data_IF_352525866953
#
_entry.id   IF_352525866953
#
_cell.length_a   1.000
_cell.length_b   1.000
_cell.length_c   1.000
_cell.angle_alpha   90.00
_cell.angle_beta   90.00
_cell.angle_gamma   90.00
#
_symmetry.space_group_name_H-M   'P 1'
#
loop_
_entity.id
_entity.type
_entity.pdbx_description
1 polymer ?
#
# COMPACT_ATOMS: atom_id res chain seq x y z
N UNK A 1 -33.08 4.10 -11.12
CA UNK A 1 -33.27 4.86 -9.85
C UNK A 1 -34.21 4.48 -8.92
N UNK A 2 -33.62 4.00 -7.77
CA UNK A 2 -34.62 3.60 -6.42
C UNK A 2 -34.14 4.67 -5.04
N UNK A 3 -34.97 4.59 -4.35
CA UNK A 3 -34.98 5.43 -3.14
C UNK A 3 -34.97 4.41 -2.29
N UNK A 4 -35.18 3.18 -2.43
CA UNK A 4 -34.36 1.68 -1.65
C UNK A 4 -33.12 1.00 -2.55
N UNK A 5 -33.38 -0.26 -1.38
CA UNK A 5 -31.91 -0.85 -2.03
C UNK A 5 -32.29 -1.86 -3.59
N UNK A 6 -31.11 -1.74 -3.77
CA UNK A 6 -31.31 -2.71 -5.27
C UNK A 6 -30.61 -4.38 -4.81
N UNK A 7 -31.72 -5.19 -4.34
CA UNK A 7 -31.03 -6.65 -4.46
C UNK A 7 -31.06 -6.90 -5.52
N UNK A 8 -29.56 -7.38 -6.37
CA UNK A 8 -29.33 -8.50 -7.34
C UNK A 8 -28.05 -9.65 -6.31
N UNK A 9 -28.61 -10.38 -5.28
CA UNK A 9 -27.82 -11.15 -4.69
C UNK A 9 -28.05 -12.73 -5.90
N UNK A 10 -27.18 -13.13 -6.17
CA UNK A 10 -26.83 -14.46 -6.89
C UNK A 10 -27.56 -14.32 -8.37
N UNK A 11 -28.37 -12.47 -8.66
CA UNK A 11 -28.65 -12.50 -9.68
C UNK A 11 -27.51 -11.83 -10.87
N UNK A 12 -28.57 -11.41 -11.91
CA UNK A 12 -27.20 -10.86 -13.49
C UNK A 12 -28.03 -9.34 -13.70
N UNK A 13 -27.07 -8.14 -13.04
CA UNK A 13 -27.21 -7.04 -14.17
C UNK A 13 -26.29 -6.44 -14.84
N UNK A 14 -26.76 -6.38 -16.10
CA UNK A 14 -25.90 -6.54 -17.07
C UNK A 14 -26.27 -5.11 -18.77
N UNK A 15 -25.93 -4.68 -19.05
CA UNK A 15 -26.07 -3.75 -20.33
C UNK A 15 -25.11 -3.79 -21.17
N UNK A 16 -25.66 -4.00 -22.40
CA UNK A 16 -24.20 -3.37 -23.38
C UNK A 16 -23.36 -2.45 -23.65
N UNK A 17 -24.05 -0.84 -23.23
CA UNK A 17 -23.62 -0.21 -22.96
C UNK A 17 -23.10 0.04 -21.44
N UNK A 18 -23.73 1.42 -20.86
CA UNK A 18 -23.60 1.45 -19.56
C UNK A 18 -24.56 0.79 -18.15
N UNK A 19 -23.85 1.45 -17.15
CA UNK A 19 -24.79 1.19 -16.28
C UNK A 19 -25.03 2.16 -15.29
N UNK A 20 -25.99 2.54 -15.02
CA UNK A 20 -26.19 3.46 -13.93
C UNK A 20 -27.01 3.29 -12.65
N UNK A 21 -26.50 3.18 -11.54
CA UNK A 21 -27.43 2.31 -10.64
C UNK A 21 -27.45 3.87 -9.21
N UNK A 22 -28.31 4.05 -9.16
CA UNK A 22 -28.36 5.55 -8.22
C UNK A 22 -29.52 4.60 -6.94
N UNK A 23 -29.29 3.94 -6.20
CA UNK A 23 -30.20 3.82 -4.67
C UNK A 23 -29.78 3.88 -3.26
N UNK A 24 -30.16 3.26 -2.29
CA UNK A 24 -29.77 4.02 -0.69
C UNK A 24 -29.60 2.19 -0.20
N UNK A 25 -28.69 1.60 -1.20
CA UNK A 25 -27.83 0.42 -0.94
C UNK A 25 -28.04 -0.56 -2.16
N UNK A 26 -26.97 -1.26 -2.22
CA UNK A 26 -26.63 -2.31 -3.70
C UNK A 26 -26.32 -3.72 -2.69
N UNK A 27 -27.05 -4.75 -2.92
CA UNK A 27 -26.42 -6.25 -2.62
C UNK A 27 -26.37 -6.90 -3.87
N UNK A 28 -24.80 -6.98 -4.32
CA UNK A 28 -24.76 -7.85 -5.39
C UNK A 28 -23.43 -9.07 -4.91
N UNK A 29 -24.22 -9.38 -3.15
CA UNK A 29 -23.74 -11.13 -3.46
C UNK A 29 -23.86 -11.95 -3.65
N UNK A 30 -23.18 -12.46 -4.45
CA UNK A 30 -22.83 -13.84 -5.25
C UNK A 30 -23.34 -13.74 -6.57
N UNK A 31 -23.65 -11.93 -6.73
CA UNK A 31 -24.40 -11.76 -8.22
C UNK A 31 -22.83 -10.96 -9.40
N UNK A 32 -23.57 -10.50 -10.14
CA UNK A 32 -22.61 -9.94 -11.41
C UNK A 32 -23.52 -8.68 -11.99
N UNK A 33 -22.67 -7.84 -12.08
CA UNK A 33 -22.91 -6.51 -12.50
C UNK A 33 -22.14 -6.33 -13.50
N UNK A 34 -22.44 -5.81 -14.95
CA UNK A 34 -21.06 -5.16 -15.72
C UNK A 34 -22.26 -4.49 -17.17
N UNK A 35 -21.18 -3.90 -17.55
CA UNK A 35 -21.05 -3.26 -18.33
C UNK A 35 -20.31 -3.69 -19.88
N UNK A 36 -20.81 -4.21 -20.86
CA UNK A 36 -19.74 -4.94 -21.97
C UNK A 36 -18.91 -3.77 -22.68
N UNK A 37 -19.46 -2.48 -22.96
CA UNK A 37 -18.97 -1.46 -23.98
C UNK A 37 -18.28 -0.35 -23.37
N UNK A 38 -18.90 -0.19 -22.12
CA UNK A 38 -19.27 1.37 -21.79
C UNK A 38 -18.86 1.04 -19.37
N UNK A 39 -19.00 2.30 -19.10
CA UNK A 39 -18.74 2.39 -17.77
C UNK A 39 -19.83 2.34 -16.97
N UNK A 40 -19.52 1.48 -15.72
CA UNK A 40 -20.57 1.05 -14.42
C UNK A 40 -20.58 2.48 -13.43
N UNK A 41 -21.72 2.74 -13.05
CA UNK A 41 -21.36 3.92 -12.06
C UNK A 41 -22.74 3.39 -11.13
N UNK A 42 -22.33 3.28 -9.85
CA UNK A 42 -23.10 2.62 -8.85
C UNK A 42 -22.72 4.22 -7.65
N UNK A 43 -24.12 4.58 -7.56
CA UNK A 43 -24.35 5.14 -5.73
C UNK A 43 -25.26 4.77 -4.97
N UNK A 44 -25.28 4.40 -3.64
CA UNK A 44 -25.98 4.06 -3.26
C UNK A 44 -26.10 5.32 -1.93
N UNK A 45 -26.22 5.93 -2.08
CA UNK A 45 -26.61 6.91 -1.23
C UNK A 45 -25.93 7.09 -0.10
N UNK A 46 -26.90 6.77 1.17
CA UNK A 46 -26.22 6.54 2.25
C UNK A 46 -26.65 4.74 2.79
N UNK A 47 -26.48 3.45 1.79
CA UNK A 47 -26.18 2.56 1.98
C UNK A 47 -24.67 2.00 1.73
N UNK A 48 -24.40 0.88 1.69
CA UNK A 48 -23.29 -0.02 1.61
C UNK A 48 -23.49 -0.38 0.66
N UNK A 49 -22.63 -0.54 -0.46
CA UNK A 49 -22.45 -2.02 -1.69
C UNK A 49 -22.24 -3.31 -0.92
N UNK A 50 -22.33 -4.12 -1.12
CA UNK A 50 -22.16 -5.79 -0.76
C UNK A 50 -21.83 -6.31 -2.15
N UNK A 51 -20.29 -6.91 -2.05
CA UNK A 51 -20.23 -7.28 -3.32
C UNK A 51 -19.57 -8.94 -3.12
N UNK A 52 -19.87 -8.97 -1.86
CA UNK A 52 -19.08 -10.48 -1.38
C UNK A 52 -19.18 -11.75 -2.10
N UNK A 53 -17.98 -12.24 -2.80
CA UNK A 53 -17.90 -12.88 -4.07
C UNK A 53 -18.92 -12.82 -4.84
N UNK A 54 -19.54 -11.30 -5.05
CA UNK A 54 -19.79 -11.04 -6.40
C UNK A 54 -18.96 -10.42 -7.52
N UNK A 55 -19.15 -10.20 -8.67
CA UNK A 55 -18.90 -9.51 -9.58
C UNK A 55 -19.08 -8.25 -10.31
N UNK A 56 -18.27 -7.11 -9.90
CA UNK A 56 -18.32 -5.89 -10.85
C UNK A 56 -17.52 -5.45 -11.65
N UNK A 57 -18.35 -5.99 -12.83
CA UNK A 57 -16.96 -5.46 -14.25
C UNK A 57 -17.45 -4.01 -15.08
N UNK A 58 -16.90 -3.85 -15.43
CA UNK A 58 -16.46 -2.65 -16.81
C UNK A 58 -15.24 -3.00 -17.35
N UNK A 59 -16.23 -2.33 -19.05
CA UNK A 59 -15.10 -2.16 -20.26
C UNK A 59 -14.46 -0.40 -20.12
N UNK A 60 -15.06 0.12 -19.71
CA UNK A 60 -14.96 1.51 -19.46
C UNK A 60 -15.01 1.60 -17.64
N UNK A 61 -14.93 3.12 -17.86
CA UNK A 61 -14.57 3.44 -16.02
C UNK A 61 -15.95 2.75 -14.98
N UNK A 62 -15.45 2.37 -14.07
CA UNK A 62 -16.09 1.87 -12.76
C UNK A 62 -15.85 2.95 -11.53
N UNK A 63 -17.49 3.48 -11.30
CA UNK A 63 -17.14 4.78 -10.29
C UNK A 63 -18.32 3.74 -9.06
N UNK A 64 -17.70 4.29 -7.85
CA UNK A 64 -18.55 3.67 -7.22
C UNK A 64 -18.83 4.91 -5.84
N UNK A 65 -19.78 5.29 -5.57
CA UNK A 65 -19.83 5.76 -4.28
C UNK A 65 -20.82 5.35 -3.73
N UNK A 66 -20.50 4.78 -2.16
CA UNK A 66 -20.86 4.30 -1.02
C UNK A 66 -20.69 4.80 0.38
N UNK A 67 -21.35 4.14 1.51
CA UNK A 67 -21.07 4.45 3.10
C UNK A 67 -19.77 3.29 3.75
N UNK A 68 -20.20 2.45 2.61
CA UNK A 68 -18.75 1.46 2.75
C UNK A 68 -19.13 0.10 1.64
N UNK A 69 -17.93 -0.29 1.59
CA UNK A 69 -18.13 -1.38 0.62
C UNK A 69 -17.15 -2.59 1.16
N UNK A 70 -17.90 -3.76 1.30
CA UNK A 70 -17.83 -4.58 1.24
C UNK A 70 -17.76 -6.09 -0.11
N UNK A 71 -16.50 -6.36 -0.39
CA UNK A 71 -15.72 -6.92 -1.68
C UNK A 71 -14.81 -8.12 -0.75
N UNK A 72 -15.78 -8.49 -0.25
CA UNK A 72 -14.61 -10.02 0.39
C UNK A 72 -15.03 -10.85 -0.30
N UNK A 73 -13.94 -11.75 -0.69
CA UNK A 73 -13.97 -13.05 -1.74
C UNK A 73 -14.12 -11.93 -2.77
N UNK A 74 -14.99 -11.00 -3.34
CA UNK A 74 -15.64 -10.51 -4.50
C UNK A 74 -14.22 -9.79 -5.10
N UNK A 75 -15.21 -9.48 -6.45
CA UNK A 75 -13.66 -8.83 -7.75
C UNK A 75 -14.94 -7.67 -8.35
N UNK A 76 -13.30 -6.50 -8.12
CA UNK A 76 -13.96 -5.23 -8.86
C UNK A 76 -12.90 -5.27 -10.06
N UNK A 77 -13.63 -5.34 -11.40
CA UNK A 77 -12.53 -5.02 -12.38
C UNK A 77 -12.90 -4.07 -13.50
N UNK A 78 -11.83 -3.61 -14.03
CA UNK A 78 -11.69 -2.55 -15.09
C UNK A 78 -11.01 -2.35 -15.79
N UNK A 79 -11.66 -2.24 -17.37
CA UNK A 79 -10.37 -1.93 -18.66
C UNK A 79 -10.00 -0.72 -18.53
N UNK A 80 -11.48 0.17 -18.08
CA UNK A 80 -10.57 1.55 -17.72
C UNK A 80 -10.17 2.15 -16.27
N UNK A 81 -10.66 3.32 -15.48
CA UNK A 81 -10.00 3.98 -14.07
C UNK A 81 -11.35 2.87 -13.38
N UNK A 82 -10.61 3.11 -12.41
CA UNK A 82 -11.44 2.65 -11.30
C UNK A 82 -11.10 3.61 -10.17
N UNK A 83 -12.75 4.23 -10.24
CA UNK A 83 -12.76 5.11 -8.89
C UNK A 83 -14.07 4.69 -7.81
N UNK A 84 -13.43 4.08 -6.49
CA UNK A 84 -13.91 3.76 -5.30
C UNK A 84 -13.77 5.24 -4.20
N UNK A 85 -14.89 5.73 -3.79
CA UNK A 85 -15.37 6.53 -3.05
C UNK A 85 -16.07 6.06 -1.93
N UNK A 86 -15.38 5.77 -0.92
CA UNK A 86 -16.50 5.33 0.45
C UNK A 86 -16.56 5.75 1.75
N UNK A 87 -17.41 6.58 2.34
CA UNK A 87 -17.58 7.33 3.76
C UNK A 87 -17.15 6.73 4.42
N UNK A 88 -17.46 5.23 4.64
CA UNK A 88 -16.93 4.71 5.62
C UNK A 88 -15.70 3.38 5.30
N UNK A 89 -15.69 2.12 5.68
CA UNK A 89 -14.83 1.12 5.45
C UNK A 89 -14.56 0.41 4.75
N UNK A 90 -13.74 0.11 3.46
CA UNK A 90 -13.34 -0.74 2.85
C UNK A 90 -12.69 -2.29 2.82
N UNK A 91 -13.61 -2.99 3.00
CA UNK A 91 -13.54 -4.50 3.05
C UNK A 91 -13.04 -5.35 1.84
N UNK A 92 -11.67 -5.84 1.32
CA UNK A 92 -11.30 -6.64 -0.08
C UNK A 92 -10.45 -7.88 0.48
N UNK A 93 -11.53 -8.12 1.84
CA UNK A 93 -10.78 -9.83 1.96
C UNK A 93 -10.38 -10.80 1.24
N UNK A 94 -9.42 -11.42 0.38
CA UNK A 94 -9.60 -12.07 -0.47
C UNK A 94 -9.95 -12.23 -1.52
N UNK A 95 -10.28 -10.63 -1.52
CA UNK A 95 -10.88 -10.04 -2.96
C UNK A 95 -9.95 -9.53 -3.73
N UNK A 96 -10.98 -8.91 -5.23
CA UNK A 96 -9.63 -8.70 -6.10
C UNK A 96 -10.38 -6.86 -6.65
N UNK A 97 -9.87 -6.09 -6.61
CA UNK A 97 -9.66 -4.94 -7.14
C UNK A 97 -9.24 -4.47 -7.74
N UNK A 98 -9.13 -4.42 -9.58
CA UNK A 98 -7.86 -4.43 -10.81
C UNK A 98 -8.82 -3.60 -11.61
N UNK A 99 -7.57 -2.28 -12.03
CA UNK A 99 -8.23 -1.46 -13.56
C UNK A 99 -6.95 -1.42 -13.94
N UNK A 100 -7.42 -1.39 -15.09
CA UNK A 100 -6.16 -1.70 -16.57
C UNK A 100 -5.65 0.04 -16.44
N UNK A 101 -6.49 0.93 -16.05
CA UNK A 101 -6.40 2.53 -15.86
C UNK A 101 -5.99 3.11 -14.64
N UNK A 102 -6.19 4.15 -13.97
CA UNK A 102 -5.68 4.40 -12.78
C UNK A 102 -6.99 3.89 -11.92
N UNK A 103 -5.97 3.68 -10.84
CA UNK A 103 -7.06 3.24 -9.71
C UNK A 103 -7.00 4.31 -8.40
N UNK A 104 -8.26 5.14 -8.06
CA UNK A 104 -8.57 6.21 -6.76
C UNK A 104 -9.00 4.82 -5.50
N UNK A 105 -9.01 5.00 -4.63
CA UNK A 105 -9.59 4.86 -3.07
C UNK A 105 -9.52 5.59 -2.24
N UNK A 106 -10.88 6.46 -1.84
CA UNK A 106 -10.86 6.96 -0.43
C UNK A 106 -11.77 6.13 0.40
N UNK A 107 -11.53 5.81 1.72
CA UNK A 107 -11.99 4.96 2.53
C UNK A 107 -11.73 5.20 4.13
N UNK A 108 -12.37 5.33 4.74
CA UNK A 108 -11.88 5.32 6.61
C UNK A 108 -10.85 4.15 6.77
N UNK A 109 -11.25 3.27 6.32
CA UNK A 109 -10.34 2.04 6.90
C UNK A 109 -10.21 1.11 5.48
N UNK A 110 -9.13 0.79 5.26
CA UNK A 110 -8.93 -0.63 4.31
C UNK A 110 -8.55 -2.09 4.93
N UNK A 111 -9.24 -2.65 4.16
CA UNK A 111 -8.49 -4.10 4.56
C UNK A 111 -9.00 -5.00 3.24
N UNK A 112 -7.44 -5.69 3.40
CA UNK A 112 -7.21 -6.32 2.28
C UNK A 112 -6.05 -7.40 2.43
N UNK A 113 -6.40 -8.22 3.79
CA UNK A 113 -6.02 -9.42 3.80
C UNK A 113 -6.17 -10.35 3.29
N UNK A 114 -5.04 -10.80 2.74
CA UNK A 114 -5.18 -11.62 1.58
C UNK A 114 -5.79 -11.42 0.14
N UNK A 115 -5.79 -10.05 -0.22
CA UNK A 115 -7.00 -9.86 -1.22
C UNK A 115 -5.86 -9.08 -2.18
N UNK A 116 -6.20 -8.60 -3.43
CA UNK A 116 -5.02 -7.63 -4.38
C UNK A 116 -6.06 -6.96 -4.86
N UNK A 117 -5.17 -5.90 -4.97
CA UNK A 117 -4.96 -4.32 -5.18
C UNK A 117 -4.12 -4.50 -6.59
N UNK A 118 -4.88 -3.58 -7.68
CA UNK A 118 -3.74 -3.60 -8.82
C UNK A 118 -3.92 -2.69 -10.11
N UNK A 119 -2.89 -2.23 -10.40
CA UNK A 119 -3.39 -1.48 -11.49
C UNK A 119 -2.96 -1.67 -13.22
N UNK A 120 -2.98 -1.82 -14.35
CA UNK A 120 -2.27 -2.10 -15.29
C UNK A 120 -1.16 -1.31 -15.53
N UNK A 121 -0.07 -1.81 -16.36
CA UNK A 121 1.05 -1.17 -17.28
C UNK A 121 0.54 0.29 -16.84
N UNK A 122 1.95 1.17 -16.33
CA UNK A 122 2.15 2.45 -16.31
C UNK A 122 0.70 3.02 -16.13
N UNK A 123 -0.07 2.52 -14.72
CA UNK A 123 -1.15 3.57 -14.71
C UNK A 123 -0.89 3.45 -12.76
N UNK A 124 -1.38 4.57 -12.25
CA UNK A 124 -1.27 4.90 -11.11
C UNK A 124 -2.29 4.32 -9.82
N UNK A 125 -1.21 4.56 -8.79
CA UNK A 125 -2.50 3.64 -8.19
C UNK A 125 -2.40 4.64 -6.53
N UNK A 126 -3.69 5.42 -6.53
CA UNK A 126 -3.87 6.10 -4.89
C UNK A 126 -4.69 6.03 -3.73
N UNK A 127 -3.93 5.67 -2.72
CA UNK A 127 -4.90 5.47 -1.22
C UNK A 127 -5.03 6.20 -0.63
N UNK A 128 -6.55 7.07 -0.05
CA UNK A 128 -6.33 7.84 0.72
C UNK A 128 -7.47 7.79 1.71
N UNK A 129 -6.48 7.34 3.03
CA UNK A 129 -7.29 6.61 4.09
C UNK A 129 -7.87 7.80 5.25
N UNK A 130 -8.89 8.23 5.96
CA UNK A 130 -8.46 8.70 6.98
C UNK A 130 -8.29 7.59 8.06
N UNK A 131 -8.39 6.45 7.97
CA UNK A 131 -7.88 5.55 9.29
C UNK A 131 -6.83 4.28 8.80
N UNK A 132 -6.72 2.96 8.90
CA UNK A 132 -5.72 2.50 8.79
C UNK A 132 -5.68 1.57 7.45
N UNK A 133 -4.69 0.92 6.99
CA UNK A 133 -4.13 0.21 6.09
C UNK A 133 -3.74 -1.09 6.71
N UNK A 134 -5.13 -2.43 6.31
CA UNK A 134 -4.32 -3.49 6.84
C UNK A 134 -3.99 -4.34 5.58
N UNK A 135 -2.72 -4.84 5.42
CA UNK A 135 -2.63 -5.55 4.10
C UNK A 135 -1.89 -6.56 4.31
N UNK A 136 -2.05 -7.38 5.64
CA UNK A 136 -1.32 -8.50 5.68
C UNK A 136 -1.96 -9.70 4.99
N UNK A 137 -0.71 -10.09 4.39
CA UNK A 137 -0.81 -11.32 3.60
C UNK A 137 -1.62 -11.51 2.32
N UNK A 138 -1.65 -9.49 2.16
CA UNK A 138 -2.47 -9.21 0.98
C UNK A 138 -1.28 -8.60 0.08
N UNK A 139 -1.66 -8.26 -1.43
CA UNK A 139 -1.06 -8.06 -2.10
C UNK A 139 -1.52 -6.58 -2.82
N UNK A 140 -0.89 -5.35 -2.67
CA UNK A 140 -0.72 -4.23 -3.38
C UNK A 140 -0.10 -3.50 -4.25
N UNK A 141 -0.22 -3.21 -6.04
CA UNK A 141 0.63 -3.28 -7.00
C UNK A 141 0.19 -2.09 -7.70
N UNK A 142 1.27 -1.37 -8.12
CA UNK A 142 0.88 -0.28 -9.15
C UNK A 142 2.24 -0.17 -10.19
N UNK A 143 1.30 -0.30 -11.43
CA UNK A 143 1.94 -0.08 -12.97
C UNK A 143 2.90 0.80 -12.92
N UNK A 144 2.81 1.89 -12.52
CA UNK A 144 3.52 3.18 -12.15
C UNK A 144 3.83 3.76 -10.93
N UNK A 145 3.20 4.91 -10.27
CA UNK A 145 3.53 5.85 -9.37
C UNK A 145 2.36 4.70 -8.28
N UNK A 146 2.65 4.78 -6.85
CA UNK A 146 1.96 4.92 -5.52
C UNK A 146 2.03 5.36 -4.75
N UNK A 147 0.66 6.31 -4.47
CA UNK A 147 0.45 6.70 -3.32
C UNK A 147 -0.06 6.00 -2.10
N UNK A 148 0.30 6.18 -1.32
CA UNK A 148 -0.50 5.50 0.20
C UNK A 148 -0.56 7.04 1.16
N UNK A 149 -1.92 7.49 1.66
CA UNK A 149 -2.06 8.10 3.25
C UNK A 149 -2.71 7.68 4.14
N UNK A 150 -2.30 7.28 5.02
CA UNK A 150 -3.33 6.35 6.12
C UNK A 150 -2.94 7.05 7.44
N UNK A 151 -3.68 6.78 8.08
CA UNK A 151 -3.54 7.17 9.57
C UNK A 151 -2.63 5.97 10.57
N UNK A 152 -2.39 4.22 9.94
CA UNK A 152 -1.44 3.83 10.13
C UNK A 152 -1.41 2.50 8.91
N UNK A 153 -0.20 1.93 8.72
CA UNK A 153 0.33 1.12 7.50
C UNK A 153 0.46 -0.40 8.47
N UNK A 154 -0.58 -1.26 7.89
CA UNK A 154 -0.22 -2.88 8.59
C UNK A 154 0.53 -3.53 7.38
N UNK A 155 1.68 -3.85 6.50
CA UNK A 155 1.81 -4.65 5.71
C UNK A 155 2.65 -6.02 6.23
N UNK A 156 2.59 -6.35 7.37
CA UNK A 156 3.25 -7.76 8.09
C UNK A 156 2.83 -8.63 8.11
N UNK A 157 3.02 -9.48 8.13
CA UNK A 157 2.82 -10.90 7.79
C UNK A 157 2.66 -11.46 6.65
N UNK A 158 3.91 -10.95 5.80
CA UNK A 158 4.01 -11.36 4.05
C UNK A 158 3.33 -10.08 3.58
N UNK A 159 3.02 -9.32 3.58
CA UNK A 159 2.21 -8.60 2.80
C UNK A 159 3.39 -7.62 2.01
N UNK A 160 2.71 -7.81 0.64
CA UNK A 160 3.02 -7.13 -0.18
C UNK A 160 2.91 -5.43 -0.96
N UNK A 161 3.64 -4.28 -0.88
CA UNK A 161 3.32 -3.31 -1.54
C UNK A 161 4.03 -3.29 -2.60
N UNK A 162 4.15 -2.91 -3.56
CA UNK A 162 4.92 -3.08 -4.96
C UNK A 162 4.71 -1.84 -5.87
N UNK A 163 5.65 -1.01 -6.04
CA UNK A 163 5.24 -0.49 -7.40
C UNK A 163 6.09 -0.22 -8.31
N UNK A 164 5.65 -0.16 -9.87
CA UNK A 164 6.63 0.00 -11.24
C UNK A 164 7.35 1.26 -11.14
N UNK A 165 7.01 2.25 -10.94
CA UNK A 165 7.40 3.83 -10.59
C UNK A 165 7.85 3.83 -9.16
N UNK A 166 7.48 4.91 -8.51
CA UNK A 166 7.52 5.55 -7.02
C UNK A 166 6.46 5.07 -6.19
N UNK A 167 7.51 4.54 -4.80
CA UNK A 167 6.31 4.29 -4.27
C UNK A 167 6.41 5.19 -2.53
N UNK A 168 5.42 5.93 -2.72
CA UNK A 168 5.36 6.94 -0.98
C UNK A 168 4.48 6.52 -0.58
N UNK A 169 4.47 6.35 0.95
CA UNK A 169 3.66 6.21 2.04
C UNK A 169 3.49 7.02 2.99
N UNK A 170 2.87 7.95 3.58
CA UNK A 170 2.76 8.76 4.33
C UNK A 170 1.71 8.28 5.67
N UNK A 171 2.21 7.78 6.40
CA UNK A 171 1.12 7.26 7.75
C UNK A 171 1.66 8.59 8.95
N UNK A 172 0.39 9.16 9.70
CA UNK A 172 0.63 9.81 10.75
C UNK A 172 0.91 8.96 12.24
N UNK A 173 0.59 7.85 11.88
CA UNK A 173 1.29 6.73 13.21
C UNK A 173 2.19 5.72 12.67
N UNK A 174 2.09 4.45 13.15
CA UNK A 174 3.49 3.63 13.08
C UNK A 174 3.01 2.79 11.04
N UNK A 175 4.12 2.44 10.88
CA UNK A 175 4.77 1.41 9.29
C UNK A 175 5.18 0.17 10.36
N UNK A 176 3.98 -1.21 9.53
CA UNK A 176 4.35 -1.91 10.33
C UNK A 176 4.67 -3.10 8.76
N UNK A 177 5.86 -3.38 8.70
CA UNK A 177 6.50 -3.99 7.58
C UNK A 177 7.34 -5.55 8.18
N UNK A 178 7.06 -5.85 9.40
CA UNK A 178 7.57 -7.13 9.78
C UNK A 178 7.15 -8.25 8.88
N UNK A 179 8.10 -8.47 8.18
CA UNK A 179 8.15 -9.99 7.24
C UNK A 179 7.55 -9.84 5.69
N UNK A 180 7.30 -8.34 5.65
CA UNK A 180 6.52 -7.92 4.51
C UNK A 180 7.48 -7.29 3.51
N UNK A 181 7.44 -6.72 1.88
CA UNK A 181 7.94 -5.97 1.39
C UNK A 181 6.92 -4.75 1.16
N UNK A 182 8.02 -3.62 0.90
CA UNK A 182 7.77 -2.05 0.65
C UNK A 182 8.84 -1.83 -0.65
N UNK A 183 8.62 -2.32 -2.10
CA UNK A 183 9.59 -2.40 -2.94
C UNK A 183 8.99 -1.49 -4.35
N UNK A 184 9.99 -0.37 -4.36
CA UNK A 184 9.71 -0.20 -5.80
C UNK A 184 10.73 -0.32 -6.87
N UNK A 185 10.53 0.18 -7.95
CA UNK A 185 11.61 0.17 -9.29
C UNK A 185 12.37 1.53 -9.20
N UNK A 186 11.50 2.54 -9.00
CA UNK A 186 12.04 4.53 -8.80
C UNK A 186 11.91 4.67 -7.30
N UNK A 187 11.66 5.99 -6.65
CA UNK A 187 12.07 6.55 -5.59
C UNK A 187 11.43 5.89 -4.52
N UNK A 188 11.60 5.08 -3.26
CA UNK A 188 11.16 4.62 -2.25
C UNK A 188 10.99 6.00 -1.30
N UNK A 189 9.64 6.55 -0.37
CA UNK A 189 9.32 7.40 0.21
C UNK A 189 8.45 7.08 1.55
N UNK A 190 9.26 6.52 2.28
CA UNK A 190 8.19 6.45 3.62
C UNK A 190 8.31 7.41 4.87
N UNK A 191 7.08 7.65 5.12
CA UNK A 191 7.08 8.20 6.45
C UNK A 191 5.98 8.19 7.41
N UNK A 192 6.27 8.27 8.38
CA UNK A 192 5.81 7.58 9.96
C UNK A 192 5.90 8.02 10.92
N UNK A 193 5.75 7.33 12.20
CA UNK A 193 5.53 7.63 13.55
C UNK A 193 6.63 6.46 14.12
N UNK A 194 7.18 6.20 13.10
CA UNK A 194 7.94 4.42 13.70
C UNK A 194 7.40 3.57 12.17
N UNK A 195 8.73 3.09 11.85
CA UNK A 195 9.06 1.98 10.97
C UNK A 195 9.53 0.69 11.62
N UNK A 196 8.79 -0.31 11.68
CA UNK A 196 9.16 -2.04 12.02
C UNK A 196 9.51 -2.25 10.32
N UNK A 197 10.55 -2.96 10.06
CA UNK A 197 10.80 -3.82 9.17
C UNK A 197 11.47 -4.73 9.47
N UNK A 198 11.43 -5.43 10.74
CA UNK A 198 11.69 -6.77 11.67
C UNK A 198 11.59 -7.66 10.38
N UNK A 199 12.82 -8.69 10.02
CA UNK A 199 12.50 -9.75 8.54
C UNK A 199 11.83 -8.89 7.73
N UNK A 200 11.73 -7.90 7.27
CA UNK A 200 11.18 -7.13 5.98
C UNK A 200 11.87 -6.71 5.41
N UNK A 201 11.67 -6.07 4.16
CA UNK A 201 12.33 -5.89 3.12
C UNK A 201 11.62 -4.28 2.77
N UNK A 202 12.79 -3.63 2.66
CA UNK A 202 12.39 -1.90 1.75
C UNK A 202 13.54 -1.69 0.84
N UNK A 203 12.85 -1.33 -0.22
CA UNK A 203 14.34 -1.30 -1.20
C UNK A 203 13.79 -0.69 -2.22
N UNK A 204 14.61 0.17 -3.23
CA UNK A 204 14.71 0.93 -4.49
C UNK A 204 15.12 0.19 -5.19
N UNK A 205 14.68 -0.55 -6.57
CA UNK A 205 15.63 -1.75 -7.73
C UNK A 205 16.76 -0.22 -8.42
N UNK A 206 16.15 0.89 -8.62
CA UNK A 206 16.99 1.50 -9.40
C UNK A 206 17.37 3.53 -8.79
N UNK A 207 16.81 3.50 -7.91
CA UNK A 207 16.97 4.44 -7.24
C UNK A 207 16.90 4.94 -5.44
N UNK A 208 17.21 6.22 -5.06
CA UNK A 208 16.96 6.46 -3.66
C UNK A 208 15.81 5.95 -3.00
N UNK A 209 16.72 5.36 -1.37
CA UNK A 209 15.59 5.18 -0.61
C UNK A 209 15.53 5.89 0.42
N UNK A 210 13.98 6.81 1.07
CA UNK A 210 13.95 7.95 1.91
C UNK A 210 13.27 7.13 3.18
N UNK A 211 13.81 6.64 4.33
CA UNK A 211 13.09 6.20 5.25
C UNK A 211 12.80 7.72 6.68
N UNK A 212 11.56 7.98 6.84
CA UNK A 212 11.58 8.78 8.07
C UNK A 212 10.57 8.57 9.13
N UNK A 213 11.28 8.22 10.28
CA UNK A 213 10.29 7.26 11.23
C UNK A 213 9.67 8.38 12.10
N UNK A 214 9.99 9.95 12.32
CA UNK A 214 9.34 10.87 12.76
C UNK A 214 9.98 11.31 14.11
N UNK A 215 9.45 10.90 15.18
CA UNK A 215 9.48 10.84 16.93
C UNK A 215 9.46 8.90 17.16
N UNK A 216 9.10 8.16 16.97
CA UNK A 216 9.51 6.78 16.30
C UNK A 216 10.52 6.68 16.55
N UNK A 217 10.73 4.61 16.61
CA UNK A 217 12.10 3.86 16.13
C UNK A 217 11.80 3.46 14.77
N UNK A 218 13.04 3.74 13.86
CA UNK A 218 13.27 2.23 13.09
C UNK A 218 13.72 1.46 13.48
N UNK A 219 13.10 -0.09 13.44
CA UNK A 219 13.48 -1.13 13.79
C UNK A 219 13.72 -1.92 12.33
N UNK A 220 14.60 -2.19 12.36
CA UNK A 220 15.01 -3.50 11.11
C UNK A 220 15.80 -4.90 11.67
N UNK A 221 15.74 -5.41 12.48
CA UNK A 221 15.99 -6.80 13.17
C UNK A 221 15.90 -7.69 11.81
N UNK A 222 16.98 -8.22 11.35
CA UNK A 222 17.01 -9.13 10.91
C UNK A 222 16.57 -8.96 9.06
N UNK A 223 15.95 -7.80 9.08
CA UNK A 223 15.51 -7.27 7.85
C UNK A 223 16.32 -6.65 6.86
N UNK A 224 16.26 -6.10 5.71
CA UNK A 224 16.68 -5.36 5.00
C UNK A 224 16.09 -4.04 3.93
N UNK A 225 17.64 -3.32 4.15
CA UNK A 225 16.74 -2.21 3.66
C UNK A 225 17.82 -1.56 2.55
N UNK A 226 17.54 -1.22 1.39
CA UNK A 226 18.24 -1.25 0.20
C UNK A 226 18.11 -0.26 -0.58
N UNK A 227 19.00 0.54 -1.28
CA UNK A 227 18.96 1.46 -2.08
C UNK A 227 19.50 1.57 -3.70
N UNK A 228 19.56 1.45 -4.61
CA UNK A 228 20.16 1.10 -6.05
C UNK A 228 21.13 2.44 -5.56
N UNK A 229 20.64 3.70 -5.13
CA UNK A 229 21.67 5.26 -5.36
C UNK A 229 21.47 5.25 -3.68
N UNK A 230 21.37 6.77 -3.24
CA UNK A 230 21.08 7.01 -2.01
C UNK A 230 20.08 6.25 -0.70
N UNK A 231 20.46 6.00 0.24
CA UNK A 231 19.61 5.97 1.59
C UNK A 231 19.83 6.73 2.51
N UNK A 232 18.85 7.29 2.68
CA UNK A 232 18.37 8.21 3.81
C UNK A 232 17.36 7.56 4.62
N UNK A 233 17.82 7.49 6.29
CA UNK A 233 17.32 7.46 7.45
C UNK A 233 17.45 8.31 8.67
N UNK A 234 15.64 8.52 8.86
CA UNK A 234 16.06 9.62 9.76
C UNK A 234 14.81 9.06 11.42
N UNK A 235 15.08 8.80 12.36
CA UNK A 235 14.52 7.93 13.07
C UNK A 235 14.83 8.78 14.73
N UNK A 236 14.02 8.71 16.10
CA UNK A 236 14.45 8.99 17.19
C UNK A 236 15.60 7.86 17.40
N UNK A 237 15.30 6.57 17.13
CA UNK A 237 16.18 5.64 17.72
C UNK A 237 16.56 4.60 16.52
N UNK A 238 17.56 3.92 16.36
CA UNK A 238 17.65 3.13 14.86
C UNK A 238 17.65 1.77 15.61
N UNK A 239 17.18 0.31 15.45
CA UNK A 239 17.53 -1.05 15.74
C UNK A 239 17.91 -1.76 14.69
N UNK A 240 19.17 -2.05 14.06
CA UNK A 240 19.71 -3.16 13.56
C UNK A 240 20.40 -4.26 13.51
N UNK A 241 19.88 -4.53 14.66
CA UNK A 241 20.46 -6.15 14.80
C UNK A 241 20.63 -7.12 13.74
N UNK A 242 21.45 -7.87 13.46
CA UNK A 242 21.05 -8.82 12.65
C UNK A 242 20.75 -8.52 11.00
N UNK A 243 20.59 -7.07 11.34
CA UNK A 243 19.58 -6.41 9.59
C UNK A 243 20.72 -5.68 8.74
N UNK A 244 20.46 -5.68 7.88
CA UNK A 244 21.34 -5.19 6.42
C UNK A 244 20.30 -3.57 5.90
N UNK A 245 21.42 -2.85 6.23
CA UNK A 245 21.26 -1.12 5.27
C UNK A 245 22.22 -1.12 4.36
N UNK A 246 21.59 -1.23 3.27
CA UNK A 246 22.70 -0.99 2.24
C UNK A 246 22.68 0.03 1.14
N UNK A 247 23.50 0.94 0.25
CA UNK A 247 22.97 1.71 -1.01
C UNK A 247 24.65 1.63 -1.65
N UNK A 248 24.48 1.80 -2.84
CA UNK A 248 25.61 1.64 -4.01
C UNK A 248 25.40 3.34 -4.21
N UNK A 249 24.93 4.08 -3.84
CA UNK A 249 25.28 5.32 -3.79
C UNK A 249 25.69 6.04 -2.38
N UNK A 250 25.15 6.96 -1.55
CA UNK A 250 25.46 7.71 0.00
C UNK A 250 24.44 6.58 0.87
N UNK A 251 25.23 6.70 2.40
CA UNK A 251 23.94 5.78 3.03
C UNK A 251 24.00 7.37 4.14
N UNK A 252 23.17 8.02 4.32
CA UNK A 252 22.82 8.73 5.39
C UNK A 252 21.88 8.39 6.19
N UNK A 253 22.69 7.88 7.67
CA UNK A 253 21.61 7.52 9.00
C UNK A 253 21.47 8.28 9.92
N UNK A 254 20.92 9.09 10.21
CA UNK A 254 20.14 10.10 11.52
C UNK A 254 19.23 9.33 12.55
N UNK A 255 20.01 9.38 13.73
CA UNK A 255 19.07 9.21 15.06
C UNK A 255 19.50 9.89 16.19
N UNK A 256 18.38 10.48 16.58
CA UNK A 256 18.41 11.59 17.88
C UNK A 256 18.86 10.64 19.29
N UNK A 257 18.87 9.40 19.44
CA UNK A 257 19.38 8.54 20.31
C UNK A 257 20.27 7.44 19.75
N UNK A 258 20.33 5.79 20.61
CA UNK A 258 21.14 5.45 19.78
C UNK A 258 20.86 4.43 18.60
N UNK A 259 22.12 3.94 17.99
CA UNK A 259 22.32 3.31 16.82
C UNK A 259 22.48 2.02 17.63
N UNK A 260 21.97 0.40 17.60
CA UNK A 260 22.10 -0.50 17.62
C UNK A 260 22.64 -1.41 16.29
N UNK A 261 23.76 -1.64 16.08
CA UNK A 261 24.04 -2.64 14.76
C UNK A 261 24.74 -3.70 15.39
N UNK A 262 24.44 -4.23 16.58
CA UNK A 262 24.81 -5.76 16.81
C UNK A 262 24.80 -6.80 15.68
N UNK A 263 26.33 -7.35 15.75
CA UNK A 263 25.64 -8.47 14.47
C UNK A 263 24.86 -7.76 12.83
N UNK A 264 24.73 -6.52 13.29
CA UNK A 264 24.21 -6.27 11.81
C UNK A 264 25.41 -5.33 10.66
N UNK A 265 25.02 -5.09 9.12
CA UNK A 265 25.49 -4.23 8.30
C UNK A 265 24.71 -3.16 7.82
N UNK A 266 25.62 -1.94 7.82
CA UNK A 266 25.42 -0.57 7.46
C UNK A 266 26.73 -0.59 6.24
N UNK A 267 26.29 -0.50 5.32
CA UNK A 267 27.56 -0.19 4.30
C UNK A 267 26.89 0.86 2.84
N UNK A 268 27.73 1.29 2.28
CA UNK A 268 27.18 2.45 1.31
C UNK A 268 28.44 2.13 0.42
N UNK A 269 28.51 2.42 -1.00
CA UNK A 269 29.39 2.54 -1.77
C UNK A 269 30.38 3.41 -1.80
N UNK A 270 29.77 4.72 -2.21
CA UNK A 270 30.08 6.25 -2.31
C UNK A 270 30.53 6.85 -1.16
N UNK A 271 30.10 6.83 0.10
CA UNK A 271 30.05 7.78 1.57
C UNK A 271 29.15 7.15 2.52
N UNK A 272 29.62 7.29 3.50
CA UNK A 272 28.82 6.98 4.91
C UNK A 272 28.62 8.26 5.95
N UNK A 273 27.68 8.62 6.32
CA UNK A 273 27.45 9.41 7.36
C UNK A 273 26.59 8.92 8.55
N UNK A 274 26.83 8.47 9.49
CA UNK A 274 26.52 8.61 11.07
C UNK A 274 26.32 9.67 11.83
N UNK A 275 25.07 9.62 12.45
CA UNK A 275 24.79 10.82 13.57
C UNK A 275 23.71 9.95 14.47
N UNK A 276 24.17 10.40 15.93
CA UNK A 276 23.82 9.65 16.83
C UNK A 276 24.47 10.18 18.27
N UNK A 277 23.33 9.59 19.21
CA UNK A 277 23.74 10.13 20.74
C UNK A 277 24.70 8.32 21.59
N UNK A 278 24.39 7.05 20.68
CA UNK A 278 25.63 5.94 21.21
C UNK A 278 25.37 5.16 19.97
N UNK A 279 26.85 4.41 19.50
CA UNK A 279 26.75 3.39 18.95
C UNK A 279 27.06 2.16 19.13
N UNK A 280 26.08 0.80 19.11
CA UNK A 280 26.63 -0.32 19.81
C UNK A 280 26.88 -0.99 18.08
N UNK A 281 28.06 -1.27 17.61
CA UNK A 281 28.64 -2.47 16.80
C UNK A 281 29.42 -3.44 17.05
N UNK A 282 28.63 -3.66 17.86
CA UNK A 282 29.18 -5.31 18.66
C UNK A 282 29.44 -6.05 17.06
N UNK A 283 29.95 -7.50 17.12
CA UNK A 283 30.52 -7.70 15.73
C UNK A 283 29.37 -7.51 14.32
N UNK A 284 29.37 -6.51 14.60
CA UNK A 284 28.48 -5.62 13.24
C UNK A 284 29.78 -5.19 12.62
N UNK A 285 29.41 -4.57 11.55
CA UNK A 285 30.01 -3.96 10.01
C UNK A 285 29.43 -2.51 9.75
N UNK A 286 30.31 -1.75 9.91
CA UNK A 286 29.98 -0.65 9.43
C UNK A 286 31.20 0.17 8.00
N UNK A 287 30.96 0.42 7.17
CA UNK A 287 32.05 0.78 6.15
C UNK A 287 31.11 1.45 4.75
N UNK A 288 32.27 1.86 4.42
CA UNK A 288 32.17 2.61 3.09
C UNK A 288 33.26 1.92 1.95
N UNK A 289 32.22 1.45 0.64
CA UNK A 289 34.43 1.26 -0.24
C UNK A 289 34.87 2.26 -0.95
N UNK A 290 34.10 3.96 -0.84
CA UNK A 290 34.60 5.07 -1.49
C UNK A 290 34.66 5.96 0.04
N UNK A 291 35.43 6.74 0.01
CA UNK A 291 35.45 7.43 1.41
C UNK A 291 35.68 7.26 2.85
#
# INVERSE_FOLDING_TARGET
KTDQEVNNRAGTIAANKFVDIQSQGLDNSQGQLGSVKDQVTINTGKGALLNQSGTLQSTGDLNVHSTGLNNNKGTLNSLGKVSLSNDGDLNNDGGQIASNGQLEITAQDLSNQSGLIQTGAKSNLNLKLSGALSNQTGQIHSGSEQQITAQSVDNSVQGQITAQGQLNIQSQGKINNQTGKLIANGLVEIKGEGVNNTQGQIGSLQDQVFVHAGQGAMTNQSGTIQAKQDLTITAQSVDNQSGQMNSQGKLELTSQQAINNLEGLIAADLGLKLGSQGLNNNRGQIGSAQG
#
